data_IF_031959296464
#
_entry.id   IF_031959296464
#
_cell.length_a   1.000
_cell.length_b   1.000
_cell.length_c   1.000
_cell.angle_alpha   90.00
_cell.angle_beta   90.00
_cell.angle_gamma   90.00
#
_symmetry.space_group_name_H-M   'P 1'
#
loop_
_entity.id
_entity.type
_entity.pdbx_description
1 polymer ?
#
# COMPACT_ATOMS: atom_id res chain seq x y z
N UNK A 1 -8.40 -77.70 -36.56
CA UNK A 1 -8.46 -76.18 -37.22
C UNK A 1 -9.99 -75.70 -36.59
N UNK A 2 -9.74 -74.87 -35.92
CA UNK A 2 -10.33 -73.78 -35.59
C UNK A 2 -10.45 -72.70 -34.18
N UNK A 3 -9.48 -71.97 -34.29
CA UNK A 3 -9.09 -71.11 -33.25
C UNK A 3 -9.86 -70.29 -32.87
N UNK A 4 -11.03 -69.97 -31.90
CA UNK A 4 -12.07 -68.91 -31.59
C UNK A 4 -11.46 -67.87 -30.70
N UNK A 5 -11.06 -66.98 -31.91
CA UNK A 5 -10.55 -65.53 -31.03
C UNK A 5 -11.38 -65.08 -29.93
N UNK A 6 -11.45 -64.55 -28.84
CA UNK A 6 -11.85 -63.91 -28.21
C UNK A 6 -11.15 -62.35 -28.06
N UNK A 7 -12.05 -61.53 -28.67
CA UNK A 7 -12.15 -59.89 -29.08
C UNK A 7 -11.84 -59.58 -27.52
N UNK A 8 -10.85 -59.11 -26.97
CA UNK A 8 -11.10 -57.75 -25.83
C UNK A 8 -11.55 -56.58 -26.54
N UNK A 9 -12.03 -55.89 -25.84
CA UNK A 9 -12.39 -54.68 -26.24
C UNK A 9 -11.74 -53.63 -25.16
N UNK A 10 -10.74 -52.68 -25.43
CA UNK A 10 -10.12 -52.13 -24.34
C UNK A 10 -10.65 -50.74 -24.50
N UNK A 11 -11.94 -50.15 -23.75
CA UNK A 11 -12.68 -49.75 -23.49
C UNK A 11 -11.52 -48.37 -23.09
N UNK A 12 -11.08 -47.11 -23.88
CA UNK A 12 -10.33 -46.01 -23.27
C UNK A 12 -11.19 -45.29 -22.73
N UNK A 13 -11.39 -44.83 -21.67
CA UNK A 13 -12.06 -43.69 -20.62
C UNK A 13 -11.01 -42.41 -21.03
N UNK A 14 -11.43 -41.84 -22.14
CA UNK A 14 -11.17 -40.12 -22.08
C UNK A 14 -11.50 -39.31 -20.90
N UNK A 15 -10.72 -39.16 -19.86
CA UNK A 15 -11.35 -38.00 -18.64
C UNK A 15 -10.83 -37.28 -19.86
N UNK A 16 -11.74 -36.53 -20.04
CA UNK A 16 -11.95 -34.77 -20.22
C UNK A 16 -11.26 -33.40 -19.36
N UNK A 17 -10.50 -33.23 -19.14
CA UNK A 17 -10.05 -32.54 -18.15
C UNK A 17 -10.76 -31.01 -18.88
N UNK A 18 -11.69 -30.61 -17.99
CA UNK A 18 -12.16 -29.34 -18.58
C UNK A 18 -11.17 -28.64 -17.61
N UNK A 19 -10.52 -27.44 -18.42
CA UNK A 19 -10.05 -26.34 -17.34
C UNK A 19 -10.74 -25.49 -17.17
N UNK A 20 -11.29 -25.77 -15.61
CA UNK A 20 -11.86 -24.93 -15.25
C UNK A 20 -10.98 -23.66 -14.92
N UNK A 21 -10.55 -22.93 -15.51
CA UNK A 21 -9.40 -21.61 -14.86
C UNK A 21 -10.61 -21.44 -13.54
N UNK A 22 -10.00 -20.99 -12.87
CA UNK A 22 -10.57 -20.28 -11.52
C UNK A 22 -10.28 -18.78 -11.76
N UNK A 23 -11.36 -18.21 -11.40
CA UNK A 23 -11.33 -16.51 -12.08
C UNK A 23 -10.93 -16.17 -10.48
N UNK A 24 -9.66 -16.36 -10.28
CA UNK A 24 -9.30 -15.75 -8.61
C UNK A 24 -9.54 -14.22 -8.93
N UNK A 25 -10.41 -14.40 -7.24
CA UNK A 25 -11.23 -12.57 -7.79
C UNK A 25 -9.76 -11.52 -7.75
N UNK A 26 -9.89 -10.82 -8.07
CA UNK A 26 -8.72 -9.60 -7.77
C UNK A 26 -8.33 -9.52 -6.50
N UNK A 27 -6.92 -9.28 -6.16
CA UNK A 27 -6.72 -9.43 -4.48
C UNK A 27 -7.35 -8.12 -4.10
N UNK A 28 -8.01 -7.89 -2.76
CA UNK A 28 -8.75 -6.69 -2.46
C UNK A 28 -7.73 -6.15 -2.33
N UNK A 29 -7.07 -4.49 -2.81
CA UNK A 29 -5.95 -2.91 -2.63
C UNK A 29 -7.31 -2.26 -1.87
N UNK A 30 -5.73 -1.61 -1.22
CA UNK A 30 -6.35 -0.39 -0.20
C UNK A 30 -5.03 0.70 -1.76
N UNK A 31 -5.94 1.54 -1.69
CA UNK A 31 -5.37 2.66 -2.54
C UNK A 31 -5.00 3.83 -1.68
N UNK A 32 -3.57 4.05 -1.65
CA UNK A 32 -3.07 5.41 -0.64
C UNK A 32 -2.99 6.39 -1.61
N UNK A 33 -3.14 7.72 -1.48
CA UNK A 33 -2.26 8.77 -1.87
C UNK A 33 -2.21 9.32 -1.34
N UNK A 34 -0.89 10.14 -1.26
CA UNK A 34 -0.15 11.48 -0.59
C UNK A 34 -0.47 12.80 -1.48
N UNK A 35 -1.10 13.43 -0.78
CA UNK A 35 -0.91 15.38 -1.72
C UNK A 35 -0.80 16.21 -0.77
N UNK A 36 0.26 17.11 -0.66
CA UNK A 36 0.21 18.78 -0.22
C UNK A 36 -1.02 18.82 -0.91
N UNK A 37 -1.78 19.93 0.14
CA UNK A 37 -2.80 20.69 -0.86
C UNK A 37 -3.10 22.32 -1.32
N UNK A 38 -1.40 22.49 -0.37
CA UNK A 38 -1.66 23.84 -0.65
C UNK A 38 -2.15 24.97 0.03
N UNK A 39 -3.29 23.99 1.36
CA UNK A 39 -4.02 24.54 1.96
C UNK A 39 -5.81 24.72 1.28
N UNK A 40 -5.68 24.35 -0.10
CA UNK A 40 -6.70 23.93 -0.90
C UNK A 40 -7.40 22.58 -0.51
N UNK A 41 -8.98 22.96 -1.16
CA UNK A 41 -9.64 23.20 -1.26
C UNK A 41 -10.70 24.59 -0.46
N UNK A 42 -10.59 25.73 -0.53
CA UNK A 42 -11.40 26.60 0.43
C UNK A 42 -12.80 27.15 -0.46
N UNK A 43 -12.67 26.90 -1.80
CA UNK A 43 -14.10 27.50 -2.82
C UNK A 43 -14.19 25.94 -4.19
N UNK A 44 -15.49 26.83 -4.60
CA UNK A 44 -16.27 25.75 -5.12
C UNK A 44 -15.23 25.33 -6.90
N UNK A 45 -14.37 26.37 -6.76
CA UNK A 45 -13.55 26.08 -7.87
C UNK A 45 -12.55 25.09 -8.19
N UNK A 46 -11.91 25.28 -6.38
CA UNK A 46 -10.99 24.66 -5.97
C UNK A 46 -11.69 22.93 -6.07
N UNK A 47 -12.47 22.80 -5.55
CA UNK A 47 -13.73 22.04 -5.52
C UNK A 47 -13.60 20.66 -6.59
N UNK A 48 -13.74 21.82 -7.87
CA UNK A 48 -14.11 20.99 -8.85
C UNK A 48 -12.69 20.48 -9.64
N UNK A 49 -11.34 21.57 -9.20
CA UNK A 49 -10.05 20.83 -9.24
C UNK A 49 -9.63 19.30 -8.69
N UNK A 50 -9.74 19.55 -7.72
CA UNK A 50 -9.82 18.46 -6.61
C UNK A 50 -11.09 17.27 -7.33
N UNK A 51 -11.79 17.69 -7.09
CA UNK A 51 -12.45 16.04 -8.18
C UNK A 51 -12.43 16.15 -9.25
N UNK A 52 -11.72 16.51 -10.16
CA UNK A 52 -11.27 16.61 -11.81
C UNK A 52 -10.07 15.63 -11.75
N UNK A 53 -9.33 15.91 -10.74
CA UNK A 53 -7.88 14.98 -10.22
C UNK A 53 -8.45 13.45 -9.23
N UNK A 54 -9.02 13.57 -8.41
CA UNK A 54 -9.57 12.51 -7.77
C UNK A 54 -10.58 11.25 -8.64
N UNK A 55 -11.13 12.39 -9.40
CA UNK A 55 -11.91 11.11 -10.87
C UNK A 55 -10.88 10.54 -12.02
N UNK A 56 -10.17 11.37 -12.15
CA UNK A 56 -8.73 10.43 -12.54
C UNK A 56 -7.93 9.48 -12.09
N UNK A 57 -7.50 9.77 -11.42
CA UNK A 57 -6.64 8.79 -9.98
C UNK A 57 -7.99 7.58 -9.68
N UNK A 58 -9.46 7.88 -9.38
CA UNK A 58 -10.11 6.62 -9.56
C UNK A 58 -10.35 5.83 -10.54
N UNK A 59 -10.16 6.34 -11.86
CA UNK A 59 -10.47 5.71 -13.12
C UNK A 59 -8.63 5.23 -14.07
N UNK A 60 -8.09 5.53 -13.40
CA UNK A 60 -6.44 4.96 -13.54
C UNK A 60 -5.99 3.59 -13.07
N UNK A 61 -5.91 2.72 -14.11
CA UNK A 61 -5.57 1.22 -14.43
C UNK A 61 -3.91 1.31 -13.16
N UNK A 62 -4.29 0.91 -12.45
CA UNK A 62 -3.42 0.46 -11.39
C UNK A 62 -2.70 -0.79 -11.22
N UNK A 63 -1.88 -1.78 -12.15
CA UNK A 63 -1.98 -3.24 -11.79
C UNK A 63 -2.82 -3.51 -12.34
N UNK A 64 -3.86 -3.12 -13.02
CA UNK A 64 -5.00 -3.64 -13.77
C UNK A 64 -6.35 -3.21 -13.38
N UNK A 65 -6.13 -2.53 -12.05
CA UNK A 65 -6.79 -2.36 -11.02
C UNK A 65 -7.55 -0.55 -11.24
N UNK A 66 -8.68 -0.80 -11.86
CA UNK A 66 -9.07 0.94 -11.54
C UNK A 66 -10.00 1.39 -10.31
N UNK A 67 -9.58 1.84 -9.46
CA UNK A 67 -10.81 2.16 -8.34
C UNK A 67 -10.79 3.43 -7.34
N UNK A 68 -11.13 3.95 -7.04
CA UNK A 68 -11.49 5.40 -6.21
C UNK A 68 -10.30 4.83 -4.73
N UNK A 69 -9.79 6.16 -4.30
CA UNK A 69 -8.29 5.81 -3.28
C UNK A 69 -9.75 5.73 -2.32
N UNK A 70 -8.39 4.92 -1.16
CA UNK A 70 -9.22 4.16 0.06
C UNK A 70 -9.13 5.31 1.06
N UNK A 71 -7.63 5.77 1.25
CA UNK A 71 -6.63 6.98 2.03
C UNK A 71 -6.52 8.25 0.95
N UNK A 72 -6.62 9.34 1.56
CA UNK A 72 -5.83 10.48 1.35
C UNK A 72 -5.40 10.96 2.24
N UNK A 73 -3.66 10.74 2.25
CA UNK A 73 -3.04 11.47 3.55
C UNK A 73 -2.53 13.28 2.88
N UNK A 74 -2.47 13.93 3.04
CA UNK A 74 -3.08 15.30 3.23
C UNK A 74 -1.78 15.83 4.31
N UNK A 75 -0.85 17.19 3.69
CA UNK A 75 -0.05 18.10 4.16
C UNK A 75 -1.00 19.38 3.83
N UNK A 76 -0.42 20.39 4.41
CA UNK A 76 -0.83 21.84 4.24
C UNK A 76 -2.57 21.66 3.77
N UNK A 77 -3.12 21.11 5.10
CA UNK A 77 -4.87 21.01 5.43
C UNK A 77 -5.46 22.41 6.44
N UNK A 78 -6.62 22.95 6.24
CA UNK A 78 -7.14 23.41 7.52
C UNK A 78 -8.37 22.64 7.32
N UNK A 79 -9.19 22.97 8.56
CA UNK A 79 -10.16 22.05 8.95
C UNK A 79 -11.65 22.31 7.92
N UNK A 80 -11.33 23.77 7.23
CA UNK A 80 -12.14 24.13 6.08
C UNK A 80 -11.80 22.94 4.83
N UNK A 81 -10.90 23.05 4.65
CA UNK A 81 -10.26 22.27 2.93
C UNK A 81 -10.53 20.66 3.76
N UNK A 82 -9.92 20.33 4.58
CA UNK A 82 -10.14 19.20 4.70
C UNK A 82 -11.77 18.67 4.84
N UNK A 83 -12.59 18.99 5.37
CA UNK A 83 -14.31 19.04 5.08
C UNK A 83 -14.44 18.95 3.70
N UNK A 84 -13.86 19.99 3.02
CA UNK A 84 -14.31 19.63 1.91
C UNK A 84 -13.74 18.56 0.74
N UNK A 85 -12.57 18.20 1.01
CA UNK A 85 -12.30 16.99 0.50
C UNK A 85 -13.05 15.50 0.93
N UNK A 86 -13.49 15.89 2.09
CA UNK A 86 -14.30 14.75 2.03
C UNK A 86 -16.07 14.61 1.71
N UNK A 87 -16.03 15.92 1.08
CA UNK A 87 -17.06 16.44 0.61
C UNK A 87 -17.28 16.08 -0.96
N UNK A 88 -16.46 16.55 -1.94
CA UNK A 88 -15.79 16.01 -3.08
C UNK A 88 -15.60 14.27 -3.24
N UNK A 89 -15.11 13.53 -2.64
CA UNK A 89 -14.93 12.37 -2.26
C UNK A 89 -16.31 11.90 -2.32
N UNK A 90 -17.18 11.92 -1.35
CA UNK A 90 -18.52 12.03 -1.18
C UNK A 90 -19.41 11.86 -2.03
N UNK A 91 -19.75 12.74 -2.76
CA UNK A 91 -19.67 13.47 -3.89
C UNK A 91 -19.64 13.28 -5.44
N UNK A 92 -18.15 12.89 -5.52
CA UNK A 92 -17.91 12.06 -6.97
C UNK A 92 -18.27 10.94 -6.75
N UNK A 93 -18.34 10.05 -6.14
CA UNK A 93 -18.64 8.86 -5.57
C UNK A 93 -20.32 8.16 -5.55
N UNK A 94 -20.72 9.33 -5.55
CA UNK A 94 -22.08 9.14 -4.91
C UNK A 94 -22.74 7.89 -3.41
N UNK A 95 -21.47 8.46 -2.75
CA UNK A 95 -21.26 7.82 -0.87
C UNK A 95 -21.30 9.08 0.18
N UNK A 96 -21.34 8.40 1.04
CA UNK A 96 -20.98 9.18 2.50
C UNK A 96 -20.51 8.22 3.62
N UNK A 97 -19.46 7.77 3.64
CA UNK A 97 -18.49 6.85 3.78
C UNK A 97 -16.98 7.37 3.81
N UNK A 98 -16.30 8.63 3.67
CA UNK A 98 -15.43 9.36 3.59
C UNK A 98 -15.63 10.04 4.60
N UNK A 99 -14.46 10.06 5.72
CA UNK A 99 -14.70 10.82 7.08
C UNK A 99 -12.95 10.94 7.38
N UNK A 100 -12.78 12.05 7.54
CA UNK A 100 -11.36 12.95 8.58
C UNK A 100 -10.85 12.79 9.49
N UNK A 101 -9.79 12.98 9.80
CA UNK A 101 -9.00 12.93 11.09
C UNK A 101 -7.65 14.24 10.42
N UNK A 102 -7.49 14.88 11.64
CA UNK A 102 -6.68 15.87 11.19
C UNK A 102 -5.69 15.91 12.72
N UNK A 103 -4.18 16.51 12.62
CA UNK A 103 -3.59 16.68 13.68
C UNK A 103 -4.01 18.18 14.03
N UNK A 104 -3.15 18.62 15.30
CA UNK A 104 -3.34 20.32 15.44
C UNK A 104 -2.75 20.76 14.76
N UNK A 105 -2.97 22.34 14.72
CA UNK A 105 -2.41 23.37 13.88
C UNK A 105 -1.46 24.10 14.49
N UNK A 106 -0.45 24.17 13.74
CA UNK A 106 0.80 25.07 13.52
C UNK A 106 0.59 25.99 12.43
N UNK A 107 0.30 27.54 13.17
CA UNK A 107 0.45 28.61 11.77
C UNK A 107 -0.83 28.78 10.95
N UNK A 108 -1.88 27.44 10.93
CA UNK A 108 -3.06 27.80 10.13
C UNK A 108 -3.00 26.08 9.56
N UNK A 109 -1.59 25.69 9.62
CA UNK A 109 -1.75 24.45 8.66
C UNK A 109 -1.90 22.91 9.71
N UNK A 110 -2.42 22.05 9.16
CA UNK A 110 -2.63 20.92 9.57
C UNK A 110 -1.85 19.87 8.49
N UNK A 111 -1.65 18.37 8.91
CA UNK A 111 -1.59 17.45 8.38
C UNK A 111 -3.05 16.99 8.62
N UNK A 112 -3.52 15.85 7.61
CA UNK A 112 -4.76 14.84 8.02
C UNK A 112 -4.78 13.54 6.84
N UNK A 113 -5.67 12.93 7.60
CA UNK A 113 -5.93 11.83 6.98
C UNK A 113 -7.32 11.62 6.55
N UNK A 114 -7.89 11.58 5.15
CA UNK A 114 -9.07 11.43 4.49
C UNK A 114 -9.64 9.87 4.40
N UNK A 115 -10.37 9.12 4.63
CA UNK A 115 -10.45 7.74 4.67
C UNK A 115 -12.20 7.06 4.03
N UNK A 116 -12.06 6.26 3.57
CA UNK A 116 -12.75 5.65 3.21
C UNK A 116 -13.53 4.45 4.21
N UNK A 117 -14.53 4.90 5.21
CA UNK A 117 -15.35 4.25 5.91
C UNK A 117 -16.10 2.38 5.42
N UNK A 118 -16.18 2.25 4.14
CA UNK A 118 -16.93 1.43 3.79
C UNK A 118 -15.70 -0.13 3.76
N UNK A 119 -14.31 0.72 3.20
CA UNK A 119 -13.25 -0.05 3.69
C UNK A 119 -12.40 -0.34 4.64
N UNK A 120 -12.24 0.59 5.68
CA UNK A 120 -11.32 0.54 6.65
C UNK A 120 -12.18 1.23 7.68
N UNK A 121 -11.49 0.62 8.81
CA UNK A 121 -11.97 0.66 10.13
C UNK A 121 -10.96 1.59 10.73
N UNK A 122 -11.20 2.99 11.42
CA UNK A 122 -10.51 3.45 11.98
C UNK A 122 -10.24 3.26 13.97
N UNK A 123 -9.16 2.70 14.63
CA UNK A 123 -9.30 2.13 15.85
C UNK A 123 -8.69 3.10 16.36
N UNK A 124 -7.99 3.92 16.00
CA UNK A 124 -7.09 5.21 17.01
C UNK A 124 -6.35 6.21 16.19
N UNK A 125 -6.40 7.23 16.40
CA UNK A 125 -5.73 8.24 16.07
C UNK A 125 -4.69 9.10 17.18
N UNK A 126 -3.38 9.62 16.85
CA UNK A 126 -2.49 10.42 17.80
C UNK A 126 -1.64 11.80 17.13
N UNK A 127 -2.41 12.86 17.77
CA UNK A 127 -1.61 13.72 17.31
C UNK A 127 0.00 13.92 17.85
N UNK A 128 0.80 13.90 16.83
CA UNK A 128 2.03 14.18 17.22
C UNK A 128 2.58 15.02 17.37
N UNK A 129 2.95 15.94 18.68
CA UNK A 129 3.23 16.93 18.33
C UNK A 129 4.71 17.42 18.83
N UNK A 130 5.20 16.27 18.74
CA UNK A 130 6.73 16.29 19.75
C UNK A 130 7.75 16.09 18.37
N UNK A 131 6.92 15.61 17.35
CA UNK A 131 8.63 15.70 15.96
C UNK A 131 8.86 17.01 15.52
N UNK A 132 8.45 17.66 15.63
CA UNK A 132 9.27 19.01 15.11
C UNK A 132 8.35 19.95 14.88
N UNK A 133 8.94 21.23 13.13
CA UNK A 133 8.50 22.08 13.06
C UNK A 133 6.14 22.13 12.69
N UNK A 134 6.10 21.15 11.89
CA UNK A 134 4.57 20.81 12.01
C UNK A 134 4.01 19.41 13.23
N UNK A 135 3.16 19.47 13.55
CA UNK A 135 2.33 18.14 13.71
C UNK A 135 2.38 17.34 13.00
N UNK A 136 2.24 15.72 13.07
CA UNK A 136 2.34 14.50 12.18
C UNK A 136 1.07 14.02 13.04
N UNK A 137 -0.02 13.68 11.99
CA UNK A 137 -1.21 13.03 12.29
C UNK A 137 -0.51 11.42 12.54
N UNK A 138 -1.15 10.50 13.31
CA UNK A 138 -0.87 9.01 13.36
C UNK A 138 -2.20 8.54 13.33
N UNK A 139 -2.81 7.46 12.19
CA UNK A 139 -4.08 6.40 12.24
C UNK A 139 -3.68 5.35 12.25
N UNK A 140 -4.74 4.53 13.03
CA UNK A 140 -4.41 3.10 13.15
C UNK A 140 -5.53 2.50 13.09
N UNK A 141 -5.73 1.66 11.65
CA UNK A 141 -6.45 1.05 10.66
C UNK A 141 -6.38 -0.51 11.06
N UNK A 142 -7.76 -0.88 10.35
CA UNK A 142 -7.83 -2.54 9.89
C UNK A 142 -9.00 -2.06 9.16
N UNK A 143 -8.80 -2.95 7.77
CA UNK A 143 -9.71 -3.52 6.88
C UNK A 143 -11.14 -4.23 7.36
N UNK A 144 -12.29 -2.97 6.63
CA UNK A 144 -13.12 -3.99 6.90
C UNK A 144 -13.48 -5.54 6.51
N UNK A 145 -13.97 -6.18 7.30
CA UNK A 145 -14.38 -7.61 7.18
C UNK A 145 -13.34 -8.01 7.79
N UNK A 146 -12.24 -7.69 8.30
CA UNK A 146 -11.16 -8.47 9.49
C UNK A 146 -11.47 -8.14 10.33
N UNK A 147 -11.17 -9.36 11.51
CA UNK A 147 -10.82 -9.04 12.56
C UNK A 147 -9.40 -9.46 13.04
N UNK A 148 -8.85 -10.14 12.76
CA UNK A 148 -7.04 -10.48 13.20
C UNK A 148 -6.65 -8.77 13.25
N UNK A 149 -5.44 -8.86 13.99
CA UNK A 149 -4.46 -7.97 14.35
C UNK A 149 -3.63 -7.87 13.15
N UNK A 150 -3.32 -8.87 12.42
CA UNK A 150 -2.51 -8.97 11.41
C UNK A 150 -3.28 -7.76 9.64
N UNK A 151 -4.44 -7.78 9.87
CA UNK A 151 -4.95 -6.67 8.61
C UNK A 151 -4.90 -5.28 9.29
N UNK A 152 -4.57 -4.92 10.48
CA UNK A 152 -3.69 -3.59 10.96
C UNK A 152 -3.00 -3.49 10.74
N UNK A 153 -2.38 -1.66 10.75
CA UNK A 153 -1.75 -1.32 10.02
C UNK A 153 -1.67 0.17 10.10
N UNK A 154 -0.91 1.54 10.65
CA UNK A 154 -0.48 2.30 10.63
C UNK A 154 0.05 3.14 9.50
N UNK A 155 -0.93 4.84 9.50
CA UNK A 155 -0.83 5.65 8.12
C UNK A 155 -0.15 7.00 9.05
N UNK A 156 1.14 7.35 8.71
CA UNK A 156 1.64 8.90 9.31
C UNK A 156 1.49 9.85 8.24
N UNK A 157 0.53 10.66 8.12
CA UNK A 157 0.89 12.11 7.60
C UNK A 157 1.87 12.49 7.75
N UNK A 158 2.89 12.98 6.82
CA UNK A 158 4.23 13.52 6.99
C UNK A 158 4.28 15.23 6.10
N UNK A 159 4.37 15.93 6.79
CA UNK A 159 5.18 17.18 6.70
C UNK A 159 6.00 17.78 6.85
N UNK A 160 7.63 17.48 6.98
CA UNK A 160 8.65 17.87 7.04
C UNK A 160 8.78 18.94 7.64
N UNK A 161 9.74 19.48 7.68
CA UNK A 161 10.96 20.87 7.75
C UNK A 161 10.70 21.15 6.63
N UNK A 162 9.94 22.51 5.51
CA UNK A 162 10.67 22.84 4.50
C UNK A 162 12.05 23.30 3.89
N UNK A 163 12.64 23.92 3.11
CA UNK A 163 13.88 24.81 2.82
C UNK A 163 14.94 23.84 2.51
N UNK A 164 15.91 24.50 1.90
CA UNK A 164 17.00 23.77 1.47
C UNK A 164 18.68 24.17 2.15
N UNK A 165 18.42 25.25 3.19
CA UNK A 165 19.86 25.74 3.84
C UNK A 165 20.22 24.25 4.76
N UNK A 166 21.18 24.40 5.02
CA UNK A 166 21.90 23.71 5.98
C UNK A 166 20.89 23.29 7.32
N UNK A 167 20.31 24.21 7.88
CA UNK A 167 19.91 24.68 9.03
C UNK A 167 18.40 23.76 8.50
N UNK A 168 17.96 24.41 7.34
CA UNK A 168 16.64 23.23 7.32
C UNK A 168 16.80 22.11 7.20
N UNK A 169 17.87 21.32 6.53
CA UNK A 169 18.47 19.74 6.18
C UNK A 169 18.11 19.29 7.36
N UNK A 170 19.40 20.05 8.31
CA UNK A 170 19.36 19.44 9.90
C UNK A 170 18.09 19.17 11.00
N UNK A 171 17.78 20.40 11.13
CA UNK A 171 16.43 20.37 11.53
C UNK A 171 14.68 19.22 10.97
N UNK A 172 15.10 19.16 9.58
CA UNK A 172 14.31 18.07 9.03
C UNK A 172 14.88 16.57 9.28
N UNK A 173 16.08 16.46 9.53
CA UNK A 173 17.05 15.30 9.95
C UNK A 173 16.52 14.49 11.52
N UNK A 174 16.28 15.97 12.38
CA UNK A 174 16.29 15.65 13.87
C UNK A 174 14.37 15.39 13.91
N UNK A 175 13.85 15.91 12.92
CA UNK A 175 12.28 15.68 13.19
C UNK A 175 12.48 13.96 12.22
N UNK A 176 13.11 13.77 11.08
CA UNK A 176 12.71 12.10 10.58
C UNK A 176 13.04 11.31 11.93
N UNK A 177 13.94 11.73 12.89
CA UNK A 177 14.19 10.97 13.71
C UNK A 177 13.72 10.69 14.80
N UNK A 178 12.79 12.19 15.43
CA UNK A 178 11.90 11.68 16.31
C UNK A 178 10.74 11.37 15.64
N UNK A 179 10.26 11.23 14.28
CA UNK A 179 9.61 10.44 13.56
C UNK A 179 9.45 9.00 13.79
N UNK A 180 10.98 8.29 13.48
CA UNK A 180 11.33 6.90 13.37
C UNK A 180 11.24 7.00 15.13
N UNK A 181 11.49 7.34 16.24
CA UNK A 181 11.66 7.32 17.18
C UNK A 181 10.06 7.24 17.91
N UNK A 182 9.00 7.48 17.29
CA UNK A 182 7.78 7.72 17.28
C UNK A 182 7.30 6.18 17.08
N UNK A 183 7.52 5.88 15.88
CA UNK A 183 7.55 4.63 14.97
C UNK A 183 8.04 3.23 15.49
N UNK A 184 9.04 3.20 16.13
CA UNK A 184 9.83 2.22 16.55
C UNK A 184 9.02 1.92 17.69
N UNK A 185 8.59 2.90 19.11
CA UNK A 185 7.43 2.54 20.58
C UNK A 185 6.67 2.04 19.40
N UNK A 186 6.11 1.77 18.50
CA UNK A 186 5.13 0.92 18.22
C UNK A 186 4.90 -0.46 18.31
N UNK A 187 6.51 -1.15 18.74
CA UNK A 187 6.98 -2.19 18.43
C UNK A 187 7.05 -3.26 17.34
N UNK A 188 7.38 -4.16 17.48
CA UNK A 188 7.85 -4.86 16.30
C UNK A 188 6.70 -5.53 15.40
N UNK A 189 7.04 -5.99 14.32
CA UNK A 189 6.00 -6.50 13.53
C UNK A 189 4.47 -5.53 13.20
N UNK A 190 4.74 -4.54 12.42
CA UNK A 190 3.92 -3.13 12.30
C UNK A 190 3.93 -2.96 11.06
N UNK A 191 3.11 -3.05 10.30
CA UNK A 191 2.68 -2.44 8.79
C UNK A 191 2.38 -1.01 9.44
N UNK A 192 3.48 -0.37 8.81
CA UNK A 192 3.47 1.40 9.06
C UNK A 192 3.82 1.93 7.27
N UNK A 193 2.72 2.81 7.23
CA UNK A 193 3.17 3.54 6.00
C UNK A 193 3.40 4.92 6.54
N UNK A 194 4.53 5.83 6.18
CA UNK A 194 4.94 6.70 5.77
C UNK A 194 4.29 7.93 4.36
N UNK A 195 3.77 8.75 4.66
CA UNK A 195 3.18 9.30 3.27
C UNK A 195 3.11 10.89 3.61
N UNK A 196 3.42 11.46 2.72
CA UNK A 196 3.24 13.14 2.31
C UNK A 196 4.91 13.55 2.76
N UNK A 197 4.49 14.86 2.15
CA UNK A 197 5.90 15.80 1.75
C UNK A 197 6.99 15.61 3.07
N UNK A 198 7.97 15.35 2.93
CA UNK A 198 9.54 14.81 3.38
C UNK A 198 10.28 16.29 2.79
N UNK A 199 10.18 16.95 1.93
CA UNK A 199 10.67 18.11 1.64
C UNK A 199 12.32 18.13 1.45
N UNK A 200 12.91 16.59 1.32
CA UNK A 200 13.94 16.22 0.72
C UNK A 200 14.74 16.55 -0.36
N UNK A 201 15.29 16.90 -0.97
CA UNK A 201 16.01 17.60 -2.48
C UNK A 201 16.80 15.98 -2.67
N UNK A 202 16.95 15.39 -1.98
CA UNK A 202 17.55 14.12 -2.27
C UNK A 202 17.97 12.77 -0.93
N UNK A 203 18.94 11.67 -1.03
CA UNK A 203 18.77 10.64 -0.31
C UNK A 203 20.07 10.93 0.14
N UNK A 204 20.85 11.82 0.23
CA UNK A 204 22.11 12.07 0.94
C UNK A 204 21.73 12.76 1.95
N UNK A 205 20.52 13.29 1.78
CA UNK A 205 19.93 14.52 3.32
C UNK A 205 20.11 13.64 4.85
N UNK A 206 20.69 13.75 5.77
CA UNK A 206 20.11 13.03 7.56
C UNK A 206 18.86 12.59 7.36
N UNK A 207 17.44 13.30 7.05
CA UNK A 207 16.38 12.67 7.19
C UNK A 207 15.98 11.41 6.43
N UNK A 208 16.89 10.97 5.22
CA UNK A 208 16.49 10.08 4.80
C UNK A 208 17.24 9.11 5.30
N UNK A 209 18.47 8.91 5.41
CA UNK A 209 19.38 8.03 6.86
C UNK A 209 18.16 7.79 7.69
N UNK A 210 17.95 8.48 8.47
CA UNK A 210 17.28 8.63 9.66
C UNK A 210 15.83 7.33 9.28
N UNK A 211 15.15 7.51 8.43
CA UNK A 211 14.17 7.32 8.50
C UNK A 211 14.66 5.28 8.04
N UNK A 212 15.67 5.29 6.72
CA UNK A 212 16.33 3.65 6.69
C UNK A 212 16.79 3.32 7.79
N UNK A 213 16.87 3.64 9.13
CA UNK A 213 17.59 3.67 10.24
C UNK A 213 17.11 2.49 10.62
N UNK A 214 17.40 0.85 11.20
CA UNK A 214 17.16 -0.04 11.46
C UNK A 214 16.30 0.06 12.92
N UNK A 215 15.33 -0.80 12.97
CA UNK A 215 14.74 -0.71 14.38
C UNK A 215 12.87 -0.78 13.70
N UNK A 216 12.28 -0.88 14.83
CA UNK A 216 10.89 -1.26 14.61
C UNK A 216 10.16 -1.00 13.54
N UNK A 217 10.27 0.48 13.38
CA UNK A 217 9.63 1.26 12.26
C UNK A 217 10.46 1.55 10.84
N UNK A 218 11.43 0.33 10.57
CA UNK A 218 12.18 1.06 9.64
C UNK A 218 11.71 1.36 8.38
N UNK A 219 11.95 2.29 7.66
CA UNK A 219 11.35 2.48 6.52
C UNK A 219 12.07 2.30 5.35
N UNK A 220 11.40 1.75 4.38
CA UNK A 220 11.64 1.11 2.89
C UNK A 220 11.14 2.25 1.78
N UNK A 221 11.44 2.48 0.87
CA UNK A 221 10.92 3.69 -0.51
C UNK A 221 10.40 2.71 -0.93
N UNK A 222 8.94 3.08 -1.07
CA UNK A 222 8.43 2.16 -2.40
C UNK A 222 8.78 2.29 -4.08
N UNK A 223 9.64 3.38 -4.17
CA UNK A 223 9.64 3.93 -5.20
C UNK A 223 11.34 3.05 -5.43
N UNK A 224 11.98 2.81 -4.50
CA UNK A 224 13.55 2.26 -4.30
C UNK A 224 14.18 2.94 -5.30
N UNK A 225 14.12 4.25 -4.92
CA UNK A 225 14.78 5.36 -5.58
C UNK A 225 15.94 6.47 -5.04
N UNK A 226 16.84 5.71 -4.44
CA UNK A 226 17.92 6.79 -4.20
C UNK A 226 18.73 7.51 -4.78
N UNK A 227 19.27 8.63 -4.51
CA UNK A 227 19.91 9.71 -5.15
C UNK A 227 19.56 11.42 -5.26
N UNK A 228 20.26 11.81 -6.14
CA UNK A 228 20.02 13.18 -5.54
C UNK A 228 18.78 14.21 -6.72
N UNK A 229 18.05 14.22 -6.42
CA UNK A 229 16.60 14.43 -7.61
C UNK A 229 16.48 15.63 -7.75
N UNK A 230 16.71 16.23 -6.90
CA UNK A 230 17.05 18.02 -7.90
C UNK A 230 17.73 18.20 -8.95
N UNK A 231 16.89 19.01 -10.26
CA UNK A 231 17.34 19.13 -11.46
C UNK A 231 17.98 18.05 -11.80
N UNK A 232 17.30 16.73 -12.11
CA UNK A 232 18.10 15.77 -12.36
C UNK A 232 17.03 14.61 -13.64
N UNK A 233 17.19 14.88 -14.77
CA UNK A 233 16.20 14.15 -15.75
C UNK A 233 15.97 12.78 -15.18
N UNK A 234 17.15 12.01 -14.74
CA UNK A 234 16.49 10.51 -14.20
C UNK A 234 15.75 10.42 -13.49
N UNK A 235 15.26 11.28 -12.20
CA UNK A 235 14.23 11.21 -11.65
C UNK A 235 13.39 11.98 -12.08
N UNK A 236 12.52 12.20 -12.95
CA UNK A 236 11.91 12.85 -13.64
C UNK A 236 10.40 12.30 -13.36
N UNK A 237 10.22 10.93 -13.72
CA UNK A 237 9.09 10.66 -13.33
C UNK A 237 8.46 10.43 -11.73
N UNK A 238 9.41 10.75 -11.23
CA UNK A 238 9.28 11.02 -9.47
C UNK A 238 9.26 12.19 -9.08
N UNK A 239 9.43 13.44 -10.07
CA UNK A 239 9.28 14.92 -9.74
C UNK A 239 7.78 14.66 -9.06
N UNK A 240 7.61 15.47 -7.72
CA UNK A 240 6.12 16.10 -7.50
C UNK A 240 6.03 17.67 -6.82
N UNK A 241 6.55 18.17 -7.11
CA UNK A 241 7.16 19.55 -6.20
C UNK A 241 7.11 20.54 -7.62
N UNK A 242 5.87 21.66 -7.14
CA UNK A 242 5.77 22.38 -8.77
C UNK A 242 5.45 22.63 -9.64
N UNK A 243 4.32 21.89 -10.35
CA UNK A 243 3.83 21.43 -11.25
C UNK A 243 3.59 22.44 -12.37
N UNK A 244 3.76 23.83 -11.78
CA UNK A 244 3.67 25.16 -12.95
C UNK A 244 5.08 25.57 -13.61
N UNK A 245 6.60 25.43 -12.69
CA UNK A 245 7.68 25.10 -13.24
C UNK A 245 8.10 26.31 -12.03
N UNK A 246 9.79 26.24 -11.57
CA UNK A 246 10.15 24.80 -12.02
C UNK A 246 9.64 23.34 -11.64
N UNK A 247 9.79 22.59 -12.31
CA UNK A 247 9.33 21.23 -11.73
C UNK A 247 10.76 20.43 -11.78
N UNK A 248 11.30 20.03 -10.78
CA UNK A 248 12.60 19.57 -10.74
C UNK A 248 13.08 18.86 -9.12
N UNK A 249 11.86 18.68 -8.40
CA UNK A 249 12.55 18.27 -6.73
C UNK A 249 11.22 16.88 -6.33
N UNK A 250 11.84 15.58 -5.87
CA UNK A 250 11.21 14.88 -5.27
C UNK A 250 10.60 14.95 -4.04
N UNK A 251 9.95 15.87 -3.59
CA UNK A 251 9.44 15.77 -2.02
C UNK A 251 8.54 15.23 -1.40
N UNK A 252 7.48 14.34 -2.04
CA UNK A 252 6.54 13.89 -1.72
C UNK A 252 7.09 12.18 -2.05
N UNK A 253 6.90 11.36 -0.61
CA UNK A 253 7.23 9.91 -1.13
C UNK A 253 6.55 8.90 0.19
N UNK A 254 5.83 8.41 -0.29
CA UNK A 254 5.68 7.24 0.29
C UNK A 254 6.56 5.87 1.10
N UNK A 255 7.00 5.63 2.45
CA UNK A 255 7.51 5.12 2.73
C UNK A 255 7.37 4.22 3.38
N UNK A 256 7.24 2.37 3.78
CA UNK A 256 6.75 1.66 4.44
C UNK A 256 7.89 1.09 5.49
N UNK A 257 7.05 0.27 6.54
CA UNK A 257 7.68 -0.76 7.11
C UNK A 257 8.67 -1.87 6.37
N UNK A 258 9.51 -2.87 6.90
CA UNK A 258 9.83 -4.12 6.33
C UNK A 258 8.59 -5.56 6.10
N UNK A 259 7.62 -4.80 7.08
CA UNK A 259 6.34 -6.19 7.26
C UNK A 259 5.32 -5.78 5.88
N UNK A 260 5.12 -5.02 5.23
CA UNK A 260 4.72 -5.06 3.87
C UNK A 260 5.32 -5.52 2.73
N UNK A 261 6.61 -5.91 3.09
CA UNK A 261 7.31 -6.50 1.96
C UNK A 261 8.01 -7.94 1.97
N UNK A 262 7.28 -8.65 3.00
CA UNK A 262 7.82 -9.58 3.41
C UNK A 262 7.43 -11.09 2.79
N UNK A 263 6.24 -10.30 1.93
CA UNK A 263 6.05 -11.57 1.21
C UNK A 263 4.14 -11.73 1.80
N UNK A 264 3.95 -11.38 2.93
CA UNK A 264 3.14 -12.08 4.29
C UNK A 264 2.02 -10.72 4.12
N UNK A 265 0.49 -11.24 4.21
CA UNK A 265 -0.62 -10.70 4.85
C UNK A 265 -0.47 -9.38 4.29
N UNK A 266 -0.59 -8.46 4.70
CA UNK A 266 -0.38 -7.27 4.39
C UNK A 266 0.60 -6.84 3.25
N UNK A 267 0.29 -6.30 2.17
CA UNK A 267 1.95 -6.40 1.43
C UNK A 267 1.83 -5.24 0.31
N UNK A 268 2.62 -4.60 0.34
CA UNK A 268 3.36 -3.76 -0.68
C UNK A 268 2.84 -4.22 -2.28
N UNK A 269 2.02 -3.04 -2.97
CA UNK A 269 1.72 -3.96 -4.35
C UNK A 269 2.97 -3.29 -5.14
N UNK A 270 3.99 -4.03 -5.29
CA UNK A 270 5.07 -3.81 -5.81
C UNK A 270 4.53 -3.55 -7.58
N UNK A 271 5.33 -2.15 -8.12
CA UNK A 271 5.19 -1.40 -9.30
C UNK A 271 3.82 -0.75 -9.29
N UNK A 272 3.54 -0.40 -7.94
CA UNK A 272 2.04 0.65 -8.15
C UNK A 272 2.55 1.99 -7.51
N UNK A 273 3.55 2.31 -6.70
CA UNK A 273 3.67 3.24 -6.70
C UNK A 273 3.98 4.18 -7.83
N UNK A 274 3.52 5.54 -8.02
CA UNK A 274 3.58 6.60 -9.11
C UNK A 274 3.45 7.59 -8.90
N UNK A 275 3.77 9.17 -9.08
CA UNK A 275 3.93 10.49 -9.32
C UNK A 275 2.80 10.24 -10.22
N UNK A 276 1.14 10.72 -9.94
CA UNK A 276 0.12 10.81 -10.39
C UNK A 276 0.03 12.18 -11.62
N UNK A 277 0.13 12.49 -13.00
CA UNK A 277 -0.06 12.54 -14.27
C UNK A 277 1.53 13.00 -14.02
N UNK A 278 2.12 12.22 -13.61
CA UNK A 278 3.84 12.69 -13.81
C UNK A 278 4.55 11.33 -14.67
N UNK A 279 4.55 10.88 -15.55
CA UNK A 279 5.69 9.59 -16.16
C UNK A 279 6.46 10.14 -16.85
N UNK A 280 7.06 11.01 -16.68
CA UNK A 280 8.58 11.22 -16.34
C UNK A 280 8.76 12.18 -18.20
N UNK A 281 7.63 12.32 -18.82
CA UNK A 281 7.65 13.56 -20.08
C UNK A 281 7.46 14.50 -20.20
N UNK A 282 7.35 15.32 -18.94
CA UNK A 282 7.54 16.30 -18.97
C UNK A 282 9.09 16.90 -19.38
N UNK A 283 8.97 18.33 -19.86
CA UNK A 283 10.66 19.16 -20.05
C UNK A 283 11.38 19.29 -18.81
N UNK A 284 12.37 18.78 -17.98
CA UNK A 284 13.06 19.34 -16.43
C UNK A 284 12.66 20.61 -16.89
N UNK A 285 12.26 21.09 -15.69
CA UNK A 285 12.27 22.99 -15.19
C UNK A 285 10.88 23.68 -15.81
N UNK A 286 10.59 23.04 -16.79
CA UNK A 286 9.15 23.33 -17.00
C UNK A 286 7.71 22.81 -16.47
N UNK A 287 6.84 23.54 -16.83
CA UNK A 287 5.03 22.80 -16.56
C UNK A 287 4.93 20.90 -16.58
N UNK A 288 4.48 20.94 -15.50
CA UNK A 288 3.50 19.46 -15.90
C UNK A 288 3.29 18.96 -17.35
N UNK A 289 2.30 20.01 -17.56
CA UNK A 289 1.87 20.20 -18.75
C UNK A 289 2.43 19.90 -20.09
N UNK A 290 3.88 19.80 -20.22
CA UNK A 290 4.88 19.90 -21.49
C UNK A 290 4.64 18.49 -21.50
N UNK A 291 4.50 17.33 -20.53
CA UNK A 291 4.56 15.90 -20.47
C UNK A 291 2.83 15.34 -21.14
N UNK A 292 3.40 14.19 -20.96
CA UNK A 292 1.64 13.63 -21.78
C UNK A 292 1.01 12.19 -20.16
N UNK A 293 1.57 12.08 -19.28
CA UNK A 293 1.50 11.23 -18.27
C UNK A 293 -0.21 11.43 -17.66
N UNK A 294 -1.31 12.63 -18.13
CA UNK A 294 -2.93 12.26 -18.39
C UNK A 294 -2.97 13.52 -19.09
N UNK A 295 -4.56 13.51 -19.23
CA UNK A 295 -5.57 14.50 -19.91
C UNK A 295 -4.96 15.48 -20.00
N UNK A 296 -4.50 17.18 -20.69
CA UNK A 296 -3.84 18.13 -20.69
C UNK A 296 -5.10 18.85 -19.16
N UNK A 297 -6.17 18.41 -19.48
CA UNK A 297 -7.34 18.81 -18.53
C UNK A 297 -6.91 18.44 -17.25
N UNK A 298 -6.30 17.31 -17.26
CA UNK A 298 -5.92 16.99 -15.87
C UNK A 298 -4.41 17.70 -15.48
N UNK A 299 -3.91 17.29 -16.74
CA UNK A 299 -2.13 18.37 -16.15
C UNK A 299 -2.59 19.61 -15.92
N UNK A 300 -3.20 20.63 -16.77
CA UNK A 300 -3.54 22.03 -15.86
C UNK A 300 -4.23 21.86 -14.86
N UNK A 301 -5.36 20.94 -14.21
CA UNK A 301 -6.06 21.02 -13.19
C UNK A 301 -4.76 20.49 -11.90
N UNK A 302 -4.45 20.04 -12.10
CA UNK A 302 -3.15 19.37 -11.04
C UNK A 302 -1.99 20.81 -11.13
N UNK A 303 -1.41 21.61 -11.89
CA UNK A 303 -0.93 22.92 -12.17
C UNK A 303 -1.45 23.64 -10.93
N UNK A 304 -3.12 24.05 -11.53
CA UNK A 304 -4.39 25.29 -10.76
C UNK A 304 -4.38 24.92 -8.96
N UNK A 305 -4.62 23.45 -8.68
CA UNK A 305 -4.46 22.47 -7.54
C UNK A 305 -3.80 22.85 -6.24
N UNK A 306 -3.02 22.71 -6.77
CA UNK A 306 -1.09 23.06 -5.74
C UNK A 306 -0.07 22.76 -6.13
N UNK A 307 1.06 23.79 -5.31
CA UNK A 307 2.23 23.05 -5.79
C UNK A 307 2.84 22.15 -5.84
N UNK A 308 2.11 20.92 -5.44
CA UNK A 308 2.30 19.58 -5.92
C UNK A 308 1.50 18.53 -6.61
N UNK A 309 2.41 17.52 -6.65
CA UNK A 309 1.39 16.49 -7.51
C UNK A 309 1.21 15.46 -6.59
N UNK A 310 0.16 14.73 -6.43
CA UNK A 310 -0.28 13.40 -5.60
C UNK A 310 0.60 12.32 -6.00
N UNK A 311 0.57 11.87 -4.74
CA UNK A 311 1.86 10.33 -5.45
C UNK A 311 0.78 8.89 -5.05
N UNK A 312 1.17 7.91 -5.12
CA UNK A 312 0.04 6.53 -5.23
C UNK A 312 0.37 5.81 -4.92
N UNK A 313 -0.11 4.65 -4.39
CA UNK A 313 0.68 3.38 -3.91
C UNK A 313 -0.92 2.44 -4.17
N UNK A 314 -1.13 1.28 -4.38
CA UNK A 314 -1.30 0.44 -3.81
C UNK A 314 -0.46 -0.46 -2.96
N UNK A 315 -1.74 -1.63 -1.96
CA UNK A 315 -1.37 -2.26 -0.68
C UNK A 315 -2.67 -3.54 -0.86
N UNK A 316 -2.00 -4.48 -1.06
CA UNK A 316 -2.87 -5.53 -1.38
C UNK A 316 -3.20 -6.15 0.25
N UNK A 317 -4.54 -6.29 0.49
CA UNK A 317 -4.88 -7.00 1.40
C UNK A 317 -5.29 -9.11 1.06
N UNK A 318 -4.90 -9.67 1.61
CA UNK A 318 -4.81 -11.14 1.31
C UNK A 318 -6.87 -11.14 1.73
N UNK A 319 -6.97 -12.33 0.57
CA UNK A 319 -8.55 -12.66 0.29
C UNK A 319 -9.12 -13.03 1.72
N UNK A 320 -8.14 -13.75 2.77
CA UNK A 320 -8.35 -14.06 3.81
C UNK A 320 -7.06 -13.76 4.87
N UNK A 321 -7.06 -13.31 6.07
CA UNK A 321 -6.56 -12.94 6.88
C UNK A 321 -6.70 -14.31 7.67
N UNK A 322 -5.77 -15.38 7.94
CA UNK A 322 -6.18 -16.32 8.74
C UNK A 322 -5.64 -15.73 10.24
N UNK A 323 -7.19 -15.90 10.93
CA UNK A 323 -6.96 -15.67 12.41
C UNK A 323 -6.23 -16.60 13.32
N UNK A 324 -5.67 -18.21 12.82
CA UNK A 324 -5.37 -19.45 12.82
C UNK A 324 -5.04 -19.89 11.72
N UNK A 325 -3.93 -20.37 11.06
CA UNK A 325 -3.59 -21.11 10.05
C UNK A 325 -3.85 -22.55 10.51
N UNK A 326 -4.99 -23.32 9.78
CA UNK A 326 -4.67 -24.82 9.96
C UNK A 326 -3.82 -25.68 9.75
N UNK A 327 -3.27 -26.30 11.02
CA UNK A 327 -2.08 -27.48 10.56
C UNK A 327 -1.52 -28.09 9.77
N UNK A 328 -2.57 -28.69 8.46
CA UNK A 328 -2.78 -28.77 7.30
C UNK A 328 -2.34 -27.94 6.16
N UNK A 329 -2.57 -26.57 6.69
CA UNK A 329 -2.44 -25.23 5.33
C UNK A 329 -0.79 -25.20 5.17
N UNK A 330 -0.07 -25.73 4.75
CA UNK A 330 1.64 -25.90 4.67
C UNK A 330 1.74 -24.26 3.59
N UNK A 331 1.38 -24.10 2.24
CA UNK A 331 1.64 -22.92 2.21
C UNK A 331 1.35 -21.31 2.62
N UNK A 332 0.68 -21.39 3.30
CA UNK A 332 -0.01 -20.60 4.59
C UNK A 332 -0.96 -19.98 3.82
N UNK A 333 -1.66 -20.50 2.82
CA UNK A 333 -3.01 -19.33 1.94
C UNK A 333 -4.31 -19.12 2.67
N UNK A 334 -4.63 -20.06 3.73
CA UNK A 334 -5.62 -19.82 4.75
C UNK A 334 -6.34 -20.82 3.95
N UNK A 335 -6.44 -21.62 3.00
CA UNK A 335 -7.37 -23.08 2.62
C UNK A 335 -6.30 -24.02 2.84
N UNK A 336 -6.94 -25.22 2.89
CA UNK A 336 -6.66 -26.71 2.89
C UNK A 336 -6.99 -26.65 1.66
N UNK A 337 -6.32 -27.04 0.83
CA UNK A 337 -6.65 -27.24 -0.33
C UNK A 337 -5.64 -28.24 -1.30
N UNK A 338 -5.71 -28.17 -2.61
CA UNK A 338 -4.91 -29.15 -3.47
C UNK A 338 -3.30 -28.73 -3.46
N UNK A 339 -3.31 -27.57 -3.16
CA UNK A 339 -1.50 -27.13 -2.96
C UNK A 339 -1.13 -27.75 -1.70
N UNK A 340 -1.85 -28.33 -0.84
CA UNK A 340 -1.31 -28.50 0.30
C UNK A 340 -0.99 -30.07 0.30
N UNK A 341 -2.42 -30.62 -0.55
CA UNK A 341 -2.48 -32.03 -0.66
C UNK A 341 -0.88 -32.49 -1.52
N UNK A 342 -0.75 -31.41 -2.82
CA UNK A 342 0.36 -31.61 -3.31
C UNK A 342 1.90 -31.80 -2.53
N UNK A 343 2.00 -30.84 -1.44
CA UNK A 343 3.10 -30.67 -0.18
C UNK A 343 3.33 -31.67 0.31
N UNK A 344 2.24 -32.63 0.66
CA UNK A 344 1.96 -33.54 1.50
C UNK A 344 2.44 -34.66 1.06
N UNK A 345 1.70 -35.02 -0.59
CA UNK A 345 2.31 -35.97 -1.31
C UNK A 345 3.62 -35.98 -1.57
N UNK A 346 4.58 -34.65 -2.09
CA UNK A 346 6.20 -34.54 -2.33
C UNK A 346 6.88 -35.09 -0.98
N UNK A 347 5.94 -35.26 -0.32
CA UNK A 347 6.99 -35.55 1.29
C UNK A 347 6.33 -37.04 1.35
N UNK A 348 5.24 -37.64 0.71
CA UNK A 348 4.89 -38.88 1.23
C UNK A 348 5.61 -40.28 1.19
N UNK A 349 6.22 -41.12 2.76
CA UNK A 349 6.93 -41.72 3.23
C UNK A 349 8.37 -41.58 3.06
N UNK A 350 8.80 -40.08 3.13
CA UNK A 350 9.79 -39.49 3.42
C UNK A 350 9.70 -39.00 4.21
N UNK A 351 11.49 -38.53 4.87
CA UNK A 351 11.28 -37.52 5.91
C UNK A 351 10.94 -36.43 5.41
N UNK A 352 10.17 -35.04 6.90
CA UNK A 352 9.69 -34.09 6.75
C UNK A 352 10.41 -33.13 5.73
N UNK A 353 9.93 -32.53 4.60
CA UNK A 353 10.47 -31.42 4.15
C UNK A 353 10.12 -29.72 4.93
N UNK A 354 10.91 -28.96 3.99
CA UNK A 354 10.22 -27.60 4.81
C UNK A 354 9.32 -26.87 3.48
N UNK A 355 7.68 -26.47 3.68
CA UNK A 355 7.27 -26.29 5.09
C UNK A 355 6.96 -27.98 5.23
N UNK A 356 7.07 -28.62 7.13
CA UNK A 356 6.85 -30.23 7.12
C UNK A 356 5.34 -30.23 7.10
N UNK A 357 5.45 -31.47 6.28
CA UNK A 357 3.76 -32.10 6.15
C UNK A 357 3.58 -33.16 7.04
N UNK A 358 4.24 -33.31 8.20
CA UNK A 358 4.20 -34.09 9.51
C UNK A 358 4.11 -33.60 10.29
N UNK A 359 2.59 -33.38 10.54
CA UNK A 359 1.50 -33.02 11.41
C UNK A 359 0.49 -33.37 12.36
N UNK A 360 0.60 -35.11 12.35
CA UNK A 360 -0.35 -35.42 13.42
C UNK A 360 0.88 -35.80 14.99
N UNK A 361 0.10 -34.67 15.28
CA UNK A 361 0.62 -34.22 16.58
C UNK A 361 0.09 -35.02 17.98
N UNK A 362 -0.34 -36.10 17.82
CA UNK A 362 -0.66 -37.33 18.99
C UNK A 362 0.60 -38.36 19.10
N UNK A 363 1.01 -38.47 17.59
CA UNK A 363 2.59 -39.60 17.73
C UNK A 363 3.26 -38.99 16.66
N UNK A 364 4.59 -37.97 16.97
CA UNK A 364 5.13 -37.46 16.24
C UNK A 364 5.92 -38.38 15.35
N UNK A 365 6.43 -38.91 14.26
CA UNK A 365 7.21 -40.19 13.74
C UNK A 365 8.00 -39.90 13.17
N UNK A 366 7.96 -38.35 12.45
CA UNK A 366 9.16 -38.25 11.80
C UNK A 366 9.27 -38.63 10.39
N UNK A 367 7.84 -39.11 10.25
CA UNK A 367 7.35 -39.49 8.36
C UNK A 367 5.99 -39.00 7.73
N UNK A 368 6.03 -38.58 6.67
CA UNK A 368 4.62 -38.35 6.23
C UNK A 368 4.13 -39.38 5.57
N UNK A 369 2.55 -39.47 6.43
CA UNK A 369 2.00 -41.09 6.25
C UNK A 369 0.59 -40.56 6.41
N UNK A 370 -0.23 -41.88 6.36
CA UNK A 370 -2.18 -42.09 6.59
C UNK A 370 -2.54 -40.63 8.39
N UNK A 371 -1.94 -40.68 8.47
CA UNK A 371 -1.92 -40.02 9.94
C UNK A 371 -2.04 -38.05 9.49
N UNK A 372 -1.00 -37.91 8.89
CA UNK A 372 -0.82 -36.44 8.76
C UNK A 372 -1.60 -36.55 7.44
N UNK A 373 -2.13 -37.56 6.43
CA UNK A 373 -3.07 -37.37 5.38
C UNK A 373 -4.48 -37.17 6.56
N UNK A 374 -4.74 -37.78 7.29
CA UNK A 374 -5.93 -37.73 8.44
C UNK A 374 -6.46 -36.18 9.02
N UNK A 375 -4.72 -35.89 9.21
CA UNK A 375 -5.37 -34.32 9.93
C UNK A 375 -5.28 -33.19 8.84
N UNK A 376 -4.48 -33.78 7.64
CA UNK A 376 -5.34 -32.90 6.55
C UNK A 376 -7.05 -33.06 5.55
N UNK A 377 -7.09 -34.25 6.11
CA UNK A 377 -8.25 -34.96 5.38
C UNK A 377 -9.70 -33.90 6.32
N UNK A 378 -9.18 -34.21 7.41
CA UNK A 378 -10.23 -33.34 8.78
C UNK A 378 -10.11 -31.59 8.14
N UNK A 379 -9.50 -31.11 7.96
CA UNK A 379 -8.97 -29.84 7.79
C UNK A 379 -9.55 -29.19 6.45
N UNK A 380 -10.22 -30.58 5.29
CA UNK A 380 -10.26 -30.41 3.85
C UNK A 380 -11.05 -29.18 3.46
N UNK A 381 -10.86 -28.23 2.91
CA UNK A 381 -11.52 -27.33 2.73
C UNK A 381 -11.90 -26.37 4.33
N UNK A 382 -11.45 -26.41 5.13
CA UNK A 382 -11.59 -25.76 5.93
C UNK A 382 -10.78 -24.04 5.70
N UNK A 383 -11.85 -22.90 5.75
CA UNK A 383 -11.34 -21.86 5.62
C UNK A 383 -11.37 -20.76 6.78
N UNK A 384 -10.57 -20.46 7.36
CA UNK A 384 -10.63 -19.82 8.92
C UNK A 384 -10.61 -18.40 8.49
#
# INVERSE_FOLDING_TARGET
MKKTERRIGFWLFLVCFTFLGTLEAAPVTIRVVAYNTYNNPDDAIEDAWFSTIFSAIGNELVNGVAKRLDILVVSETDTGSSARLVDILNNLYGVSTYNVITSSSVGGDRTGIVYDSNTLILLDSNDITDIGTHPILRAHFRSVGYTSTASEFYVYAVHLKSGSTTSDKTQRALEAANLRSNADALGESKHIIFAGDFNMQGSSEGAWTNMLASGNGQAFDTADSPGEWRDNETFKSLHSQNPRSPMDDRFDIQFVSGDFLDGKGLEYASGSYHVFGNNGTHTLNDSISTGSGASPTVLTTLEDASDHLPIVADYRIPESICVSFPVADFNADCVVDFLDFAILGSQWLQSPGIPSADIALELPDDFVDTLDLTVLATEWLDCN
#
